data_IF_181161494524
#
_entry.id   IF_181161494524
#
_cell.length_a   1.000
_cell.length_b   1.000
_cell.length_c   1.000
_cell.angle_alpha   90.00
_cell.angle_beta   90.00
_cell.angle_gamma   90.00
#
_symmetry.space_group_name_H-M   'P 1'
#
loop_
_entity.id
_entity.type
_entity.pdbx_description
1 polymer ?
#
# COMPACT_ATOMS: atom_id res chain seq x y z
N UNK A 1 11.26 43.25 40.95
CA UNK A 1 11.10 42.48 39.62
C UNK A 1 11.92 41.21 39.16
N UNK A 2 10.84 40.77 39.37
CA UNK A 2 11.72 39.15 39.20
C UNK A 2 10.66 38.18 39.66
N UNK A 3 10.03 36.87 39.00
CA UNK A 3 9.65 35.72 39.51
C UNK A 3 7.99 35.83 38.94
N UNK A 4 7.39 36.49 38.47
CA UNK A 4 6.26 36.14 37.30
C UNK A 4 6.62 35.89 35.95
N UNK A 5 7.72 35.65 35.16
CA UNK A 5 7.99 35.24 34.41
C UNK A 5 8.29 34.03 34.54
N UNK A 6 8.50 32.90 35.62
CA UNK A 6 8.52 31.40 34.71
C UNK A 6 7.92 30.23 35.20
N UNK A 7 6.62 31.30 35.14
CA UNK A 7 4.89 30.27 35.14
C UNK A 7 4.69 30.50 33.58
N UNK A 8 4.40 31.33 32.86
CA UNK A 8 4.61 31.52 31.57
C UNK A 8 4.85 30.35 30.70
N UNK A 9 6.47 30.40 31.35
CA UNK A 9 7.47 29.51 30.17
C UNK A 9 7.06 28.07 30.37
N UNK A 10 6.46 27.47 31.47
CA UNK A 10 5.61 26.22 31.97
C UNK A 10 4.70 25.50 31.12
N UNK A 11 3.46 26.89 30.72
CA UNK A 11 2.29 26.14 30.14
C UNK A 11 2.61 25.39 28.30
N UNK A 12 3.44 26.22 28.15
CA UNK A 12 4.06 26.19 26.54
C UNK A 12 4.28 24.56 26.24
N UNK A 13 4.70 23.76 26.94
CA UNK A 13 5.57 22.75 26.40
C UNK A 13 3.90 21.52 26.64
N UNK A 14 2.98 21.86 26.55
CA UNK A 14 1.71 20.47 26.52
C UNK A 14 1.12 20.78 24.62
N UNK A 15 2.03 21.29 23.78
CA UNK A 15 1.62 21.29 22.25
C UNK A 15 2.63 20.10 22.10
N UNK A 16 2.81 19.53 22.41
CA UNK A 16 3.72 17.96 21.77
C UNK A 16 2.66 17.30 21.20
N UNK A 17 2.68 18.17 19.68
CA UNK A 17 1.89 17.23 18.68
C UNK A 17 2.36 15.92 18.92
N UNK A 18 1.04 14.78 19.03
CA UNK A 18 1.75 13.92 18.47
C UNK A 18 1.22 13.75 17.21
N UNK A 19 1.92 14.35 16.09
CA UNK A 19 1.95 13.88 14.99
C UNK A 19 2.26 12.48 14.89
N UNK A 20 1.41 11.60 14.87
CA UNK A 20 1.36 9.92 14.68
C UNK A 20 1.63 10.37 13.01
N UNK A 21 3.06 9.87 12.95
CA UNK A 21 3.93 10.40 11.40
C UNK A 21 2.84 9.45 10.51
N UNK A 22 1.61 10.02 9.97
CA UNK A 22 0.80 9.27 9.00
C UNK A 22 1.20 9.02 7.31
N UNK A 23 2.52 8.35 7.54
CA UNK A 23 2.68 8.22 6.11
C UNK A 23 2.64 7.57 5.51
N UNK A 24 2.37 7.58 4.33
CA UNK A 24 1.41 6.59 3.81
C UNK A 24 2.31 5.03 3.41
N UNK A 25 1.48 4.43 3.59
CA UNK A 25 2.40 3.04 3.50
C UNK A 25 3.24 3.13 2.22
N UNK A 26 4.56 2.57 2.67
CA UNK A 26 5.48 2.63 1.04
C UNK A 26 5.03 1.52 0.09
N UNK A 27 4.63 1.67 -1.12
CA UNK A 27 4.59 0.24 -2.20
C UNK A 27 5.92 -0.13 -2.33
N UNK A 28 7.08 0.62 -2.16
CA UNK A 28 8.52 0.16 -2.69
C UNK A 28 9.17 -1.12 -1.82
N UNK A 29 9.82 -1.55 -2.02
CA UNK A 29 10.84 -3.07 -1.35
C UNK A 29 9.93 -4.02 -1.88
N UNK A 30 10.46 -5.34 -1.12
CA UNK A 30 10.09 -6.58 -0.94
C UNK A 30 8.59 -6.81 -0.76
N UNK A 31 8.02 -7.72 -1.50
CA UNK A 31 6.70 -8.52 -0.79
C UNK A 31 6.82 -9.68 -1.19
N UNK A 32 6.28 -10.35 -0.31
CA UNK A 32 6.24 -11.92 -0.20
C UNK A 32 5.09 -11.71 -0.53
N UNK A 33 4.44 -12.83 -1.95
CA UNK A 33 3.11 -12.54 -2.28
C UNK A 33 2.58 -14.47 -2.10
N UNK A 34 1.23 -14.60 -2.64
CA UNK A 34 0.65 -15.70 -3.07
C UNK A 34 -0.78 -15.57 -4.16
N UNK A 35 -0.56 -16.52 -5.25
CA UNK A 35 -1.48 -16.05 -6.21
C UNK A 35 -2.70 -17.20 -5.85
N UNK A 36 -3.85 -17.02 -6.33
CA UNK A 36 -4.67 -18.14 -6.38
C UNK A 36 -4.74 -19.63 -6.76
N UNK A 37 -3.74 -20.05 -7.20
CA UNK A 37 -2.72 -20.98 -7.90
C UNK A 37 -2.44 -21.97 -6.47
N UNK A 38 -2.11 -21.23 -5.25
CA UNK A 38 -1.03 -21.20 -4.17
C UNK A 38 0.57 -21.25 -4.52
N UNK A 39 0.68 -20.42 -5.37
CA UNK A 39 1.93 -20.43 -5.91
C UNK A 39 2.77 -18.74 -5.18
N UNK A 40 3.61 -19.19 -4.45
CA UNK A 40 4.65 -18.41 -3.71
C UNK A 40 5.07 -17.24 -4.40
N UNK A 41 5.27 -16.18 -4.38
CA UNK A 41 6.22 -15.15 -5.40
C UNK A 41 6.80 -14.10 -4.45
N UNK A 42 7.84 -13.65 -4.86
CA UNK A 42 8.34 -12.34 -4.54
C UNK A 42 8.00 -11.44 -5.86
N UNK A 43 7.70 -10.47 -4.78
CA UNK A 43 7.54 -9.05 -5.97
C UNK A 43 8.45 -7.54 -5.33
N UNK A 44 9.05 -7.32 -6.15
CA UNK A 44 9.64 -6.17 -6.01
C UNK A 44 9.40 -4.95 -6.92
N UNK A 45 8.93 -4.02 -5.81
CA UNK A 45 8.33 -2.28 -6.34
C UNK A 45 9.31 -2.05 -5.95
N UNK A 46 10.25 -1.48 -7.41
CA UNK A 46 10.64 0.04 -7.21
C UNK A 46 10.35 1.23 -7.69
N UNK A 47 11.06 2.19 -8.16
CA UNK A 47 10.27 3.75 -8.73
C UNK A 47 9.22 3.33 -9.89
N UNK A 48 9.80 3.01 -11.00
CA UNK A 48 9.38 2.83 -12.19
C UNK A 48 9.22 1.73 -12.95
N UNK A 49 9.28 0.33 -11.68
CA UNK A 49 9.35 -1.10 -12.56
C UNK A 49 9.15 -1.92 -11.18
N UNK A 50 8.08 -3.26 -11.23
CA UNK A 50 8.13 -4.00 -10.70
C UNK A 50 8.52 -5.24 -11.50
N UNK A 51 9.04 -5.79 -10.04
CA UNK A 51 9.26 -7.82 -10.52
C UNK A 51 8.29 -8.74 -10.14
N UNK A 52 8.20 -9.37 -11.02
CA UNK A 52 6.95 -10.33 -10.14
C UNK A 52 7.92 -12.01 -11.47
N UNK A 53 8.05 -12.58 -10.00
CA UNK A 53 9.42 -13.84 -10.62
C UNK A 53 10.18 -13.29 -10.90
N UNK A 54 10.26 -13.70 -12.81
CA UNK A 54 11.78 -13.19 -13.31
C UNK A 54 11.50 -12.30 -14.09
N UNK A 55 10.25 -12.05 -14.06
CA UNK A 55 10.05 -10.76 -14.99
C UNK A 55 9.51 -9.74 -14.32
N UNK A 56 10.19 -7.99 -15.72
CA UNK A 56 9.73 -7.17 -15.18
C UNK A 56 9.29 -6.22 -15.79
N UNK A 57 8.46 -5.23 -15.44
CA UNK A 57 7.61 -4.55 -15.83
C UNK A 57 7.58 -3.31 -15.59
N UNK A 58 7.87 -2.26 -16.69
CA UNK A 58 7.53 -0.68 -16.07
C UNK A 58 6.73 -0.43 -15.56
N UNK A 59 5.83 0.20 -15.54
CA UNK A 59 4.59 0.82 -14.44
C UNK A 59 4.61 2.86 -14.13
N UNK A 60 3.71 3.26 -14.55
CA UNK A 60 3.96 4.50 -13.73
C UNK A 60 2.43 4.60 -12.52
N UNK A 61 2.57 5.07 -11.89
CA UNK A 61 2.01 5.16 -9.96
C UNK A 61 1.24 6.25 -10.23
N UNK A 62 0.37 6.06 -9.78
CA UNK A 62 -0.51 7.76 -9.26
C UNK A 62 -1.19 7.25 -7.59
N UNK A 63 -0.66 7.69 -6.55
CA UNK A 63 -0.92 7.97 -5.29
C UNK A 63 0.39 8.14 -4.13
N UNK A 64 -0.05 8.11 -2.75
CA UNK A 64 -0.68 7.09 -2.05
C UNK A 64 -2.40 8.53 -2.35
N UNK A 65 -3.31 7.06 -2.80
CA UNK A 65 -4.73 7.94 -2.25
C UNK A 65 -5.52 7.56 -1.79
N UNK A 66 -6.52 8.11 -0.58
CA UNK A 66 -6.85 7.65 0.23
C UNK A 66 -8.97 7.47 0.27
N UNK A 67 -9.52 6.41 0.44
CA UNK A 67 -10.25 5.89 0.36
C UNK A 67 -10.88 5.36 1.76
N UNK A 68 -11.71 5.92 2.49
CA UNK A 68 -12.66 5.15 3.62
C UNK A 68 -11.45 4.68 4.36
N UNK A 69 -10.73 5.44 4.81
CA UNK A 69 -9.48 5.17 5.62
C UNK A 69 -8.74 4.13 5.68
N UNK A 70 -8.77 3.49 4.30
CA UNK A 70 -7.67 2.88 3.51
C UNK A 70 -7.32 3.69 2.68
N UNK A 71 -5.96 2.90 2.08
CA UNK A 71 -4.88 3.41 1.15
C UNK A 71 -4.71 2.49 0.54
N UNK A 72 -4.46 3.23 -0.91
CA UNK A 72 -4.38 3.04 -2.47
C UNK A 72 -3.00 3.20 -3.83
N UNK A 73 -2.38 2.45 -4.24
CA UNK A 73 -1.94 3.48 -5.49
C UNK A 73 -2.60 2.47 -6.44
N UNK A 74 -2.69 3.77 -7.12
CA UNK A 74 -3.20 2.53 -8.89
C UNK A 74 -1.73 2.54 -9.80
N UNK A 75 -1.66 1.58 -10.66
CA UNK A 75 -0.35 1.14 -11.43
C UNK A 75 -1.08 1.54 -12.64
N UNK A 76 -0.50 1.69 -13.62
CA UNK A 76 -0.71 1.82 -14.94
C UNK A 76 0.81 0.75 -15.72
N UNK A 77 0.89 -0.28 -15.98
CA UNK A 77 1.69 -1.32 -16.37
C UNK A 77 1.27 -1.67 -17.95
N UNK A 78 2.90 -1.31 -18.84
CA UNK A 78 2.80 -1.24 -20.17
C UNK A 78 3.62 -2.69 -20.48
N UNK A 79 2.85 -3.66 -20.90
CA UNK A 79 3.96 -4.77 -21.89
C UNK A 79 3.06 -5.29 -22.94
N UNK A 80 4.07 -5.31 -23.84
CA UNK A 80 3.73 -5.44 -25.27
C UNK A 80 3.29 -4.78 -26.20
N UNK A 81 3.22 -3.41 -25.70
CA UNK A 81 2.22 -2.00 -26.08
C UNK A 81 0.80 -1.58 -25.58
N UNK A 82 0.28 -2.78 -24.62
CA UNK A 82 -1.12 -2.35 -24.03
C UNK A 82 -0.36 -2.27 -22.49
N UNK A 83 -1.16 -0.63 -22.77
CA UNK A 83 -1.35 -0.70 -21.06
C UNK A 83 -2.40 -0.92 -20.52
N UNK A 84 -2.15 -1.38 -18.76
CA UNK A 84 -3.50 -1.95 -18.09
C UNK A 84 -3.09 -1.56 -16.82
N UNK A 85 -4.57 -1.58 -16.00
CA UNK A 85 -4.56 -0.40 -14.56
C UNK A 85 -4.53 -1.98 -14.03
N UNK A 86 -3.93 -1.52 -12.80
CA UNK A 86 -3.82 -2.38 -11.24
C UNK A 86 -4.00 -1.40 -10.27
N UNK A 87 -4.04 -2.07 -9.43
CA UNK A 87 -4.43 -1.34 -8.01
C UNK A 87 -3.56 -2.03 -7.03
N UNK A 88 -2.79 -1.58 -6.12
CA UNK A 88 -1.85 -2.01 -4.90
C UNK A 88 -3.33 -1.46 -3.74
N UNK A 89 -3.90 -2.27 -2.90
CA UNK A 89 -4.59 -2.12 -1.97
C UNK A 89 -4.21 -2.23 -0.40
N UNK A 90 -3.98 -1.10 0.33
CA UNK A 90 -3.72 -1.81 1.68
C UNK A 90 -4.82 -1.63 2.96
N UNK A 91 -5.68 -3.16 3.12
CA UNK A 91 -6.66 -2.86 4.04
C UNK A 91 -6.68 -3.07 5.28
N UNK A 92 -5.27 -2.89 5.85
CA UNK A 92 -5.16 -2.49 6.98
C UNK A 92 -3.79 -1.30 7.39
N UNK A 93 -3.91 -0.81 8.51
CA UNK A 93 -2.70 0.51 9.21
C UNK A 93 -1.79 -0.07 9.04
N UNK A 94 -1.29 -1.05 9.32
CA UNK A 94 0.22 -1.59 9.56
C UNK A 94 1.20 -1.40 8.43
N UNK A 95 0.50 -1.08 7.39
CA UNK A 95 1.35 -1.29 5.64
C UNK A 95 2.31 -2.27 5.60
N UNK A 96 1.99 -3.93 6.44
CA UNK A 96 2.67 -4.60 5.94
C UNK A 96 1.87 -5.46 5.07
N UNK A 97 0.58 -5.45 5.40
CA UNK A 97 -0.41 -6.14 4.42
C UNK A 97 -0.72 -5.27 3.16
N UNK A 98 -0.89 -5.71 2.07
CA UNK A 98 -1.58 -5.62 0.65
C UNK A 98 -2.42 -6.91 0.07
N UNK A 99 -2.89 -6.14 -1.12
CA UNK A 99 -4.11 -6.79 -1.96
C UNK A 99 -3.26 -6.16 -3.31
N UNK A 100 -3.02 -7.00 -4.39
CA UNK A 100 -2.27 -6.51 -5.96
C UNK A 100 -3.78 -6.95 -6.53
N UNK A 101 -4.50 -5.62 -7.53
CA UNK A 101 -5.99 -5.87 -7.78
C UNK A 101 -5.80 -5.87 -9.23
N UNK A 102 -6.47 -6.16 -9.96
CA UNK A 102 -6.83 -5.93 -11.20
C UNK A 102 -8.36 -5.77 -11.40
N UNK A 103 -8.76 -4.10 -11.23
CA UNK A 103 -10.00 -3.94 -11.44
C UNK A 103 -10.52 -3.90 -12.40
N UNK A 104 -11.70 -3.85 -12.35
CA UNK A 104 -12.81 -4.18 -13.37
C UNK A 104 -13.17 -2.84 -14.52
N UNK A 105 -13.09 -1.73 -13.69
CA UNK A 105 -13.27 -0.67 -14.07
C UNK A 105 -11.81 0.72 -13.99
N UNK A 106 -11.54 1.03 -14.55
CA UNK A 106 -10.44 2.24 -14.41
C UNK A 106 -10.83 3.16 -13.37
N UNK A 107 -12.44 3.32 -13.26
CA UNK A 107 -12.97 4.41 -11.95
C UNK A 107 -13.25 3.71 -10.86
N UNK A 108 -13.28 2.42 -10.74
CA UNK A 108 -13.48 1.79 -9.86
C UNK A 108 -12.35 1.14 -9.32
N UNK A 109 -11.49 1.43 -8.88
CA UNK A 109 -9.66 1.47 -9.00
C UNK A 109 -10.07 0.40 -7.35
N UNK A 110 -10.64 -0.35 -6.72
CA UNK A 110 -10.94 -1.09 -5.30
C UNK A 110 -11.88 -2.03 -6.21
N UNK A 111 -12.63 -2.57 -6.68
CA UNK A 111 -13.05 -3.49 -7.32
C UNK A 111 -13.04 -3.89 -8.70
N UNK A 112 -12.17 -5.55 -8.58
CA UNK A 112 -11.81 -6.11 -9.38
C UNK A 112 -11.75 -7.58 -8.74
N UNK A 113 -10.95 -8.43 -9.86
CA UNK A 113 -10.22 -9.19 -9.02
C UNK A 113 -8.47 -9.20 -8.33
N UNK A 114 -8.62 -10.07 -7.11
CA UNK A 114 -7.65 -9.96 -6.96
C UNK A 114 -6.52 -11.07 -7.17
N UNK A 115 -4.72 -10.45 -7.64
CA UNK A 115 -4.11 -11.49 -8.76
C UNK A 115 -3.00 -11.82 -7.24
N UNK A 116 -2.73 -11.10 -6.26
CA UNK A 116 -2.15 -11.63 -5.67
C UNK A 116 -2.46 -10.78 -4.21
N UNK A 117 -2.13 -11.36 -2.56
CA UNK A 117 -1.91 -11.33 -1.44
C UNK A 117 -0.63 -11.02 -1.17
N UNK A 118 -0.37 -9.57 -0.22
CA UNK A 118 0.83 -9.42 -0.05
C UNK A 118 1.48 -9.19 1.13
N UNK A 119 2.30 -9.50 1.38
CA UNK A 119 2.79 -9.33 2.99
C UNK A 119 4.23 -8.98 3.21
N UNK A 120 5.07 -8.11 3.88
CA UNK A 120 6.01 -7.68 3.70
C UNK A 120 6.94 -8.85 4.88
N UNK A 121 6.57 -9.42 5.72
CA UNK A 121 7.28 -10.02 6.36
C UNK A 121 6.72 -11.39 6.23
N UNK A 122 5.48 -12.02 6.52
CA UNK A 122 5.38 -13.52 6.61
C UNK A 122 4.84 -14.23 4.96
N UNK A 123 4.50 -15.39 5.16
CA UNK A 123 3.89 -15.89 3.23
C UNK A 123 2.73 -15.33 3.50
N UNK A 124 1.89 -15.06 2.81
CA UNK A 124 0.46 -14.38 2.74
C UNK A 124 -0.31 -15.89 2.22
N UNK A 125 -1.56 -15.90 3.22
CA UNK A 125 -2.10 -17.27 1.91
C UNK A 125 -3.56 -15.83 1.62
N UNK A 126 -3.71 -16.79 0.00
CA UNK A 126 -4.57 -15.87 -0.78
C UNK A 126 -5.86 -16.14 -0.32
N UNK A 127 -6.13 -17.05 0.10
CA UNK A 127 -7.55 -17.45 -0.17
C UNK A 127 -8.32 -17.01 1.55
N UNK A 128 -7.61 -16.95 2.64
CA UNK A 128 -7.51 -16.12 3.65
C UNK A 128 -7.69 -14.59 3.11
N UNK A 129 -6.94 -13.97 2.43
CA UNK A 129 -7.08 -12.41 1.90
C UNK A 129 -8.11 -12.23 0.82
N UNK A 130 -8.52 -13.29 0.33
CA UNK A 130 -9.95 -13.09 -0.24
C UNK A 130 -11.07 -12.92 0.79
N UNK A 131 -11.40 -14.08 1.54
CA UNK A 131 -12.19 -13.59 2.98
C UNK A 131 -12.20 -12.79 3.54
N UNK A 132 -10.97 -12.12 4.06
CA UNK A 132 -11.12 -11.47 5.16
C UNK A 132 -11.55 -9.65 4.45
N UNK A 133 -11.01 -9.92 3.06
CA UNK A 133 -10.98 -8.53 2.73
C UNK A 133 -11.40 -8.23 1.30
N UNK A 134 -12.11 -9.51 0.54
CA UNK A 134 -12.54 -8.95 -0.71
C UNK A 134 -13.96 -9.40 -0.68
N UNK A 135 -14.93 -8.61 -0.35
CA UNK A 135 -16.61 -8.69 0.23
C UNK A 135 -17.09 -7.49 -1.04
#
# INVERSE_FOLDING_TARGET
>A
MKRWLLGLLALLCMVSMVACSKSAPSLQGEWKAQDALKKDYKIIFKKDKVTIGEHDYNYTVDGPKAKDNYTYYSLKVKDQGKETSYTVFFPTKSKETALFLQPNDDKEALKGQMLFALNKKENPDYYDYVKKYMK
#
